data_IF_911318170724
#
_entry.id   IF_911318170724
#
_cell.length_a   1.000
_cell.length_b   1.000
_cell.length_c   1.000
_cell.angle_alpha   90.00
_cell.angle_beta   90.00
_cell.angle_gamma   90.00
#
_symmetry.space_group_name_H-M   'P 1'
#
loop_
_entity.id
_entity.type
_entity.pdbx_description
1 polymer ?
#
# COMPACT_ATOMS: atom_id res chain seq x y z
N UNK A 1 -23.05 -6.53 0.71
CA UNK A 1 -22.66 -7.21 1.68
C UNK A 1 -21.47 -7.92 1.95
N UNK A 2 -20.44 -7.14 2.22
CA UNK A 2 -19.09 -8.34 2.61
C UNK A 2 -19.18 -9.38 3.13
N UNK A 3 -18.75 -10.69 3.11
CA UNK A 3 -18.52 -12.00 4.10
C UNK A 3 -17.80 -11.16 5.66
N UNK A 4 -18.07 -12.63 6.67
CA UNK A 4 -17.32 -12.00 8.04
C UNK A 4 -15.80 -12.06 7.71
N UNK A 5 -15.24 -12.44 6.32
CA UNK A 5 -13.82 -12.86 6.41
C UNK A 5 -13.05 -11.74 5.81
N UNK A 6 -13.73 -11.33 4.46
CA UNK A 6 -13.73 -10.10 3.94
C UNK A 6 -13.57 -8.99 4.61
N UNK A 7 -14.63 -8.66 5.95
CA UNK A 7 -15.09 -7.51 6.90
C UNK A 7 -14.02 -7.59 8.08
N UNK A 8 -13.42 -8.68 8.44
CA UNK A 8 -12.09 -8.80 8.93
C UNK A 8 -10.65 -8.24 8.34
N UNK A 9 -10.67 -8.99 7.10
CA UNK A 9 -8.99 -8.84 6.69
C UNK A 9 -9.46 -6.96 6.59
N UNK A 10 -10.56 -6.34 5.67
CA UNK A 10 -10.81 -4.89 6.03
C UNK A 10 -10.23 -3.93 7.37
N UNK A 11 -11.01 -4.48 8.35
CA UNK A 11 -10.30 -4.22 9.66
C UNK A 11 -8.70 -4.22 9.90
N UNK A 12 -8.31 -4.90 9.39
CA UNK A 12 -6.76 -5.32 9.60
C UNK A 12 -6.27 -4.07 8.71
N UNK A 13 -6.55 -4.40 7.20
CA UNK A 13 -6.45 -2.90 6.75
C UNK A 13 -6.27 -1.79 7.00
N UNK A 14 -7.43 -1.26 7.74
CA UNK A 14 -7.44 -0.42 8.08
C UNK A 14 -7.01 0.31 9.21
N UNK A 15 -5.98 -0.56 9.94
CA UNK A 15 -5.32 -0.34 10.73
C UNK A 15 -3.24 0.35 9.97
N UNK A 16 -3.53 0.23 8.63
CA UNK A 16 -2.31 0.54 7.81
C UNK A 16 -2.69 2.08 7.27
N UNK A 17 -3.81 2.80 7.59
CA UNK A 17 -4.05 4.12 7.20
C UNK A 17 -3.07 4.92 8.38
N UNK A 18 -2.25 5.94 8.27
CA UNK A 18 -2.18 6.92 6.61
C UNK A 18 -0.98 5.85 6.03
N UNK A 19 -0.49 5.17 6.73
CA UNK A 19 0.84 4.53 6.25
C UNK A 19 1.27 2.96 7.04
N UNK A 20 1.48 2.30 6.25
CA UNK A 20 2.11 0.81 7.38
C UNK A 20 3.05 0.83 8.03
N UNK A 21 4.11 1.55 7.66
CA UNK A 21 5.55 1.65 8.44
C UNK A 21 4.97 2.76 9.76
N UNK A 22 4.11 3.17 9.81
CA UNK A 22 3.73 4.37 10.92
C UNK A 22 3.59 3.43 12.10
N UNK A 23 4.70 3.63 13.30
CA UNK A 23 4.13 2.77 14.39
C UNK A 23 3.75 1.07 14.62
N UNK A 24 4.95 0.61 13.32
CA UNK A 24 4.57 -0.46 12.98
C UNK A 24 4.80 -1.80 13.93
N UNK A 25 5.58 -1.29 14.63
CA UNK A 25 6.08 -2.59 15.96
C UNK A 25 4.78 -2.45 16.94
N UNK A 26 3.84 -1.50 17.24
CA UNK A 26 2.57 -1.15 18.14
C UNK A 26 1.67 -2.01 17.37
N UNK A 27 1.94 -1.58 15.87
CA UNK A 27 0.69 -2.62 15.10
C UNK A 27 1.14 -3.86 15.22
N UNK A 28 2.41 -4.59 16.12
CA UNK A 28 2.78 -5.81 15.72
C UNK A 28 3.27 -6.55 14.57
N UNK A 29 3.94 -5.35 13.59
CA UNK A 29 4.46 -5.50 12.44
C UNK A 29 5.95 -5.42 12.42
N UNK A 30 6.64 -6.29 11.75
CA UNK A 30 8.08 -6.42 11.37
C UNK A 30 8.85 -5.74 9.60
N UNK A 31 10.08 -5.49 10.44
CA UNK A 31 10.49 -4.73 9.22
C UNK A 31 11.73 -5.42 8.39
N UNK A 32 11.99 -6.06 7.61
CA UNK A 32 13.51 -6.64 7.44
C UNK A 32 14.09 -5.53 5.90
N UNK A 33 15.10 -5.29 6.28
CA UNK A 33 16.36 -4.99 5.02
C UNK A 33 16.43 -6.10 4.27
N UNK A 34 15.86 -6.05 2.81
CA UNK A 34 16.68 -7.47 2.08
C UNK A 34 17.86 -7.02 1.20
N UNK A 35 18.60 -5.70 1.35
CA UNK A 35 19.32 -5.17 0.86
C UNK A 35 19.27 -4.36 -0.19
N UNK A 36 20.00 -4.02 -1.30
CA UNK A 36 19.69 -3.68 -2.67
C UNK A 36 19.33 -4.31 -3.72
N UNK A 37 18.29 -3.55 -4.45
CA UNK A 37 17.99 -4.33 -5.79
C UNK A 37 17.69 -3.39 -6.73
N UNK A 38 17.87 -3.63 -7.80
CA UNK A 38 17.04 -2.41 -9.38
C UNK A 38 15.63 -2.56 -9.32
N UNK A 39 15.13 -1.82 -9.12
CA UNK A 39 13.49 -2.04 -9.66
C UNK A 39 13.27 -0.71 -10.49
N UNK A 40 12.67 -0.62 -11.13
CA UNK A 40 12.22 0.29 -12.81
C UNK A 40 13.29 1.07 -13.37
N UNK A 41 14.39 0.41 -13.33
CA UNK A 41 15.73 1.28 -13.23
C UNK A 41 16.56 1.74 -12.54
N UNK A 42 15.90 2.13 -11.39
CA UNK A 42 16.36 2.64 -10.62
C UNK A 42 17.23 1.50 -9.06
N UNK A 43 18.27 2.38 -8.66
CA UNK A 43 18.52 1.53 -7.21
C UNK A 43 17.89 1.37 -6.28
N UNK A 44 17.11 0.88 -5.58
CA UNK A 44 16.90 0.61 -4.10
C UNK A 44 16.91 -0.15 -3.48
N UNK A 45 16.67 0.63 -1.74
CA UNK A 45 16.66 -0.46 -0.72
C UNK A 45 15.20 -1.14 -1.21
N UNK A 46 15.32 -2.81 -0.60
CA UNK A 46 14.47 -3.56 -0.61
C UNK A 46 13.96 -3.77 0.49
N UNK A 47 12.95 -3.40 0.83
CA UNK A 47 12.24 -3.43 2.52
C UNK A 47 11.08 -4.85 2.55
N UNK A 48 11.26 -5.69 3.32
CA UNK A 48 10.09 -6.73 3.47
C UNK A 48 9.31 -6.29 5.02
N UNK A 49 8.02 -5.51 4.76
CA UNK A 49 7.34 -5.71 5.70
C UNK A 49 6.25 -7.15 5.80
N UNK A 50 6.20 -7.74 7.30
CA UNK A 50 5.23 -8.55 7.83
C UNK A 50 3.89 -8.27 8.71
N UNK A 51 3.40 -8.18 8.14
CA UNK A 51 1.96 -7.45 8.70
C UNK A 51 1.17 -8.74 9.61
N UNK A 52 0.34 -8.41 10.12
CA UNK A 52 -0.55 -9.68 10.88
C UNK A 52 -1.17 -10.12 10.03
N UNK A 53 -1.64 -11.66 10.32
CA UNK A 53 -2.10 -12.55 9.37
C UNK A 53 -2.91 -12.45 8.99
N UNK A 54 -3.63 -12.63 7.82
CA UNK A 54 -4.83 -12.41 7.49
C UNK A 54 -5.59 -13.64 7.03
N UNK A 55 -6.65 -13.81 6.87
CA UNK A 55 -7.87 -15.06 6.54
C UNK A 55 -7.78 -15.13 5.28
N UNK A 56 -7.79 -16.13 4.47
CA UNK A 56 -7.53 -16.44 3.37
C UNK A 56 -8.62 -18.12 3.40
N UNK A 57 -9.88 -18.19 2.65
CA UNK A 57 -10.44 -19.17 2.18
C UNK A 57 -10.37 -19.88 3.64
N UNK A 58 -11.12 -18.99 5.09
CA UNK A 58 -10.84 -19.83 6.07
C UNK A 58 -9.63 -20.23 6.59
N UNK A 59 -8.27 -19.82 6.50
CA UNK A 59 -6.71 -20.62 6.56
C UNK A 59 -6.28 -19.33 7.08
N UNK A 60 -6.19 -19.18 8.28
CA UNK A 60 -4.39 -17.87 8.04
C UNK A 60 -3.36 -18.03 7.42
N UNK A 61 -2.98 -16.98 6.70
CA UNK A 61 -1.98 -17.16 5.68
C UNK A 61 -0.98 -15.47 6.09
N UNK A 62 -0.03 -15.79 6.05
CA UNK A 62 1.16 -14.45 6.06
C UNK A 62 0.89 -13.15 5.33
N UNK A 63 0.51 -12.12 5.68
CA UNK A 63 0.54 -10.77 4.95
C UNK A 63 2.12 -10.29 5.07
N UNK A 64 2.84 -10.32 3.61
CA UNK A 64 4.17 -9.79 3.51
C UNK A 64 4.11 -9.38 1.98
N UNK A 65 4.43 -8.26 2.62
CA UNK A 65 4.74 -7.21 1.10
C UNK A 65 6.15 -6.65 0.86
N UNK A 66 6.71 -6.26 -0.33
CA UNK A 66 7.79 -6.21 -0.53
C UNK A 66 7.80 -4.55 -0.86
N UNK A 67 8.39 -3.56 -0.18
CA UNK A 67 8.56 -2.42 -0.54
C UNK A 67 9.98 -2.02 -1.46
N UNK A 68 10.01 -0.76 -2.38
CA UNK A 68 11.28 -0.55 -3.19
C UNK A 68 11.51 0.68 -2.81
N UNK A 69 12.26 1.64 -1.94
CA UNK A 69 12.94 2.85 -2.17
C UNK A 69 14.07 3.07 -2.65
N UNK A 70 14.36 4.25 -3.02
CA UNK A 70 15.10 4.51 -3.91
C UNK A 70 16.22 5.29 -3.15
N UNK A 71 17.29 4.93 -3.68
CA UNK A 71 18.70 5.19 -2.53
C UNK A 71 19.47 6.47 -2.77
N UNK A 72 18.28 7.16 -3.44
CA UNK A 72 19.10 8.70 -3.38
C UNK A 72 17.87 9.60 -2.51
N UNK A 73 17.00 9.23 -2.59
CA UNK A 73 16.18 10.40 -2.18
C UNK A 73 15.12 9.60 -1.05
N UNK A 74 14.72 8.34 -1.00
CA UNK A 74 14.10 7.30 -0.27
C UNK A 74 12.67 7.50 -0.05
N UNK A 75 12.47 8.12 -1.53
CA UNK A 75 11.13 7.55 -1.72
C UNK A 75 10.15 6.11 -2.56
N UNK A 76 9.24 5.94 -1.81
CA UNK A 76 9.12 4.42 -2.84
C UNK A 76 8.50 4.46 -3.61
N UNK A 77 9.36 3.74 -4.51
CA UNK A 77 8.97 3.89 -6.29
C UNK A 77 7.76 2.62 -6.78
N UNK A 78 8.09 1.46 -5.97
CA UNK A 78 7.16 0.04 -6.23
C UNK A 78 7.04 -0.50 -4.72
N UNK A 79 5.79 -1.21 -4.89
CA UNK A 79 5.00 -2.22 -3.87
C UNK A 79 5.19 -3.37 -4.55
N UNK A 80 5.18 -4.66 -4.14
CA UNK A 80 4.85 -5.89 -4.38
C UNK A 80 4.51 -6.86 -3.45
N UNK A 81 2.93 -6.99 -3.72
CA UNK A 81 2.37 -8.48 -3.14
C UNK A 81 2.25 -9.59 -3.77
N UNK A 82 1.69 -10.59 -2.97
CA UNK A 82 1.57 -11.68 -3.46
C UNK A 82 -0.11 -11.69 -3.63
N UNK A 83 -0.68 -12.32 -4.67
CA UNK A 83 -2.51 -12.37 -4.69
C UNK A 83 -2.45 -13.44 -4.16
N UNK A 84 -3.55 -13.71 -3.27
CA UNK A 84 -3.45 -14.33 -2.31
C UNK A 84 -5.10 -15.19 -2.74
N UNK A 85 -5.80 -14.75 -3.54
CA UNK A 85 -7.07 -15.56 -3.86
C UNK A 85 -7.60 -15.15 -5.41
N UNK A 86 -8.40 -15.98 -6.50
CA UNK A 86 -8.64 -16.23 -7.60
C UNK A 86 -8.26 -16.66 -8.45
N UNK A 87 -8.25 -16.82 -9.97
CA UNK A 87 -7.47 -17.21 -10.87
C UNK A 87 -5.71 -16.59 -10.83
N UNK A 88 -5.39 -15.61 -10.32
CA UNK A 88 -3.91 -15.29 -10.33
C UNK A 88 -3.28 -15.40 -8.50
N UNK A 89 -3.86 -16.31 -8.34
CA UNK A 89 -3.16 -16.93 -6.73
C UNK A 89 -2.25 -17.25 -7.04
N UNK A 90 -0.69 -16.78 -5.89
CA UNK A 90 0.27 -16.93 -6.18
C UNK A 90 1.09 -16.40 -7.59
N UNK A 91 0.69 -15.25 -7.87
CA UNK A 91 1.38 -14.82 -8.49
C UNK A 91 2.03 -13.24 -8.03
N UNK A 92 2.54 -12.82 -8.54
CA UNK A 92 3.29 -10.60 -7.78
C UNK A 92 1.81 -10.08 -8.21
N UNK A 93 1.48 -9.46 -7.60
CA UNK A 93 1.17 -8.03 -8.14
C UNK A 93 2.14 -6.55 -7.62
N UNK A 94 2.46 -5.60 -8.60
CA UNK A 94 3.45 -5.10 -8.42
C UNK A 94 2.40 -3.55 -8.77
N UNK A 95 2.94 -2.76 -7.82
CA UNK A 95 2.73 -1.00 -8.24
C UNK A 95 3.75 -0.39 -8.08
N UNK A 96 3.80 1.07 -9.29
CA UNK A 96 4.69 1.42 -9.04
C UNK A 96 4.20 3.02 -9.21
N UNK A 97 5.17 3.71 -8.36
CA UNK A 97 5.23 5.18 -8.21
C UNK A 97 6.02 5.79 -9.02
N UNK A 98 5.89 7.46 -9.56
CA UNK A 98 6.54 8.24 -10.24
C UNK A 98 5.86 9.68 -10.41
N UNK A 99 6.67 10.24 -10.86
CA UNK A 99 6.07 11.86 -10.70
C UNK A 99 6.03 11.94 -9.37
N UNK A 100 7.55 12.24 -8.54
CA UNK A 100 6.89 13.23 -6.84
C UNK A 100 7.30 14.19 -7.46
N UNK A 101 5.78 14.88 -6.78
CA UNK A 101 5.82 16.34 -6.62
C UNK A 101 5.54 16.99 -5.10
N UNK A 102 6.19 18.06 -4.41
CA UNK A 102 5.93 18.62 -3.24
C UNK A 102 4.84 18.79 -3.43
N UNK A 103 3.90 19.07 -2.32
CA UNK A 103 2.83 19.91 -2.20
C UNK A 103 2.54 20.29 -0.72
N UNK A 104 2.97 21.90 -0.38
CA UNK A 104 2.87 21.88 1.31
C UNK A 104 4.17 21.29 2.01
N UNK A 105 5.37 20.64 1.01
CA UNK A 105 6.49 20.35 2.17
C UNK A 105 6.46 18.68 1.89
N UNK A 106 5.58 18.09 1.52
CA UNK A 106 5.57 16.94 1.70
C UNK A 106 5.61 16.09 -0.07
N UNK A 107 6.22 15.44 -0.36
CA UNK A 107 6.28 14.84 -1.51
C UNK A 107 5.17 13.51 -1.74
N UNK A 108 4.70 13.95 -2.89
CA UNK A 108 3.65 12.88 -3.14
C UNK A 108 4.03 12.30 -4.77
N UNK A 109 3.47 11.32 -5.43
CA UNK A 109 3.69 10.47 -6.98
C UNK A 109 2.15 10.88 -7.11
N UNK A 110 3.06 11.88 -8.17
CA UNK A 110 1.68 12.04 -9.55
C UNK A 110 1.49 11.35 -10.36
N UNK A 111 2.40 9.99 -10.48
CA UNK A 111 2.05 8.98 -11.29
C UNK A 111 1.91 7.38 -10.80
N UNK A 112 0.88 6.82 -10.73
CA UNK A 112 0.98 5.30 -10.33
C UNK A 112 0.16 4.77 -11.30
N UNK A 113 0.99 3.36 -11.60
CA UNK A 113 0.78 2.54 -11.77
C UNK A 113 0.18 0.99 -10.43
N UNK A 114 -0.97 0.28 -11.08
CA UNK A 114 -1.41 -0.72 -10.15
C UNK A 114 -1.98 -1.82 -11.44
N UNK A 115 -1.56 -3.01 -11.19
CA UNK A 115 -2.15 -4.29 -12.12
C UNK A 115 -2.47 -3.68 -13.26
N UNK A 116 -1.37 -3.11 -14.17
CA UNK A 116 -1.63 -2.42 -15.79
C UNK A 116 -2.26 -1.39 -15.90
N UNK A 117 -2.88 -0.54 -14.43
CA UNK A 117 -3.53 0.47 -14.93
C UNK A 117 -2.95 1.68 -14.69
N UNK A 118 -2.51 2.50 -15.08
CA UNK A 118 -1.93 3.78 -15.08
C UNK A 118 -2.66 4.89 -14.27
N UNK A 119 -2.71 5.50 -13.33
CA UNK A 119 -3.47 6.71 -12.73
C UNK A 119 -2.50 7.64 -12.87
N UNK A 120 -2.97 8.82 -13.38
CA UNK A 120 -2.03 10.52 -12.98
C UNK A 120 -2.81 11.02 -11.65
N UNK A 121 -2.63 12.08 -11.11
CA UNK A 121 -3.02 12.21 -10.29
C UNK A 121 -3.27 13.83 -10.50
N UNK A 122 -3.88 14.67 -10.56
CA UNK A 122 -4.37 15.87 -11.16
C UNK A 122 -3.72 16.84 -10.50
N UNK A 123 -4.12 17.52 -9.07
CA UNK A 123 -4.05 17.74 -7.78
C UNK A 123 -4.50 17.04 -6.72
N UNK A 124 -3.11 17.18 -5.47
CA UNK A 124 -3.20 17.03 -4.49
C UNK A 124 -4.09 18.29 -3.75
N UNK A 125 -4.72 18.60 -2.52
CA UNK A 125 -5.22 19.34 -1.57
C UNK A 125 -4.93 19.01 0.13
N UNK A 126 -4.28 19.61 0.61
CA UNK A 126 -4.15 18.93 1.77
C UNK A 126 -4.80 19.88 2.80
N UNK A 127 -5.54 19.06 4.03
CA UNK A 127 -6.83 19.30 5.03
C UNK A 127 -7.93 20.21 4.44
N UNK A 128 -8.79 19.89 3.31
CA UNK A 128 -9.51 20.58 2.69
C UNK A 128 -10.82 20.38 3.83
N UNK A 129 -12.14 21.68 3.37
CA UNK A 129 -12.68 21.84 3.48
C UNK A 129 -13.64 20.83 3.40
N UNK A 130 -14.23 19.60 4.20
CA UNK A 130 -14.51 18.71 3.38
C UNK A 130 -16.34 18.72 3.96
N UNK A 131 -17.02 18.90 3.23
CA UNK A 131 -18.82 18.35 3.53
C UNK A 131 -19.08 17.15 4.56
N UNK A 132 -19.51 17.00 5.79
CA UNK A 132 -19.99 15.92 6.64
C UNK A 132 -20.87 14.82 5.76
N UNK A 133 -21.23 15.27 5.01
CA UNK A 133 -22.33 14.98 4.00
C UNK A 133 -21.93 13.99 2.78
N UNK A 134 -20.73 14.38 2.57
CA UNK A 134 -19.65 13.62 1.74
C UNK A 134 -19.62 12.01 2.03
N UNK A 135 -19.50 11.97 3.39
CA UNK A 135 -19.06 10.53 3.70
C UNK A 135 -20.24 9.78 4.71
N UNK A 136 -21.83 10.51 4.68
CA UNK A 136 -23.27 10.24 4.61
C UNK A 136 -23.27 8.87 4.07
N UNK A 137 -24.02 7.71 4.84
CA UNK A 137 -24.39 6.62 3.93
C UNK A 137 -25.31 6.80 2.78
N UNK A 138 -25.54 6.45 1.92
CA UNK A 138 -26.57 6.76 0.94
C UNK A 138 -27.42 6.20 1.51
N UNK A 139 -28.75 6.93 1.58
CA UNK A 139 -30.31 6.75 1.85
C UNK A 139 -30.46 5.34 1.20
N UNK A 140 -31.14 4.34 1.82
CA UNK A 140 -31.43 2.93 1.28
C UNK A 140 -32.79 3.74 0.79
#
# INVERSE_FOLDING_TARGET
>A
KSDAETTANAKLSAADFPDPFLDYKTKGYSIELMGKETKEGTECYKIKLTKKPITVDGVKTDDVNYYYFDTENNLPIATETEIKQGPAKGQKSVSTMSDYQEVDGIYFPFAMNQGGQAMKVKKITLNPTVDPKAYAFPAQ
#
